data_IF_689215713665
#
_entry.id   IF_689215713665
#
_cell.length_a   1.000
_cell.length_b   1.000
_cell.length_c   1.000
_cell.angle_alpha   90.00
_cell.angle_beta   90.00
_cell.angle_gamma   90.00
#
_symmetry.space_group_name_H-M   'P 1'
#
loop_
_entity.id
_entity.type
_entity.pdbx_description
1 polymer ?
#
# COMPACT_ATOMS: atom_id res chain seq x y z
N UNK A 1 23.28 2.02 3.62
CA UNK A 1 22.47 2.65 3.59
C UNK A 1 21.86 3.81 3.99
N UNK A 2 21.58 3.89 5.75
CA UNK A 2 22.28 4.46 6.33
C UNK A 2 22.32 6.15 6.12
N UNK A 3 24.08 6.19 5.35
CA UNK A 3 24.39 7.37 4.90
C UNK A 3 23.87 8.05 3.41
N UNK A 4 23.01 7.23 2.96
CA UNK A 4 21.93 7.46 1.87
C UNK A 4 20.62 8.22 2.34
N UNK A 5 19.82 7.55 3.23
CA UNK A 5 18.97 7.94 3.90
C UNK A 5 18.92 9.09 4.72
N UNK A 6 19.94 8.97 5.70
CA UNK A 6 20.37 10.57 6.41
C UNK A 6 20.28 11.92 5.53
N UNK A 7 21.47 11.54 4.24
CA UNK A 7 20.84 12.73 3.53
C UNK A 7 19.60 13.13 2.98
N UNK A 8 19.10 12.03 2.31
CA UNK A 8 17.89 12.40 2.03
C UNK A 8 16.70 12.79 2.76
N UNK A 9 16.65 12.50 4.36
CA UNK A 9 15.93 13.23 5.84
C UNK A 9 16.64 14.64 5.86
N UNK A 10 17.71 14.86 5.98
CA UNK A 10 18.24 16.25 5.82
C UNK A 10 17.66 17.17 5.08
N UNK A 11 17.31 16.66 3.95
CA UNK A 11 16.28 17.45 2.60
C UNK A 11 14.78 17.07 2.01
N UNK A 12 14.19 16.21 3.30
CA UNK A 12 12.96 16.03 3.84
C UNK A 12 12.03 17.05 5.27
N UNK A 13 13.45 17.01 6.05
CA UNK A 13 12.78 17.93 6.97
C UNK A 13 13.34 19.36 6.35
N UNK A 14 13.60 19.87 5.46
CA UNK A 14 13.81 21.11 5.39
C UNK A 14 12.55 21.76 5.16
N UNK A 15 12.52 23.20 5.76
CA UNK A 15 11.08 24.08 5.07
C UNK A 15 11.99 24.71 3.70
N UNK A 16 13.26 24.22 2.70
CA UNK A 16 13.01 25.00 1.53
C UNK A 16 12.54 23.87 0.18
N UNK A 17 11.63 24.35 -0.48
CA UNK A 17 11.17 23.50 -1.58
C UNK A 17 11.97 22.68 -2.61
N UNK A 18 13.08 23.46 -3.00
CA UNK A 18 14.33 22.66 -3.88
C UNK A 18 15.04 21.85 -3.26
N UNK A 19 14.99 21.72 -1.58
CA UNK A 19 15.86 21.11 -0.81
C UNK A 19 14.73 19.32 -0.45
N UNK A 20 14.07 19.83 -0.19
CA UNK A 20 12.73 19.12 -0.08
C UNK A 20 12.64 17.74 -1.31
N UNK A 21 12.59 18.51 -2.24
CA UNK A 21 12.69 18.12 -3.98
C UNK A 21 13.84 16.89 -4.03
N UNK A 22 15.15 17.73 -3.80
CA UNK A 22 16.12 17.03 -3.75
C UNK A 22 16.28 15.76 -2.60
N UNK A 23 15.42 15.43 -1.42
CA UNK A 23 15.06 14.46 -0.40
C UNK A 23 14.42 13.55 -0.89
N UNK A 24 13.21 14.14 -1.78
CA UNK A 24 12.19 13.17 -2.73
C UNK A 24 12.97 12.50 -3.71
N UNK A 25 13.74 13.22 -4.47
CA UNK A 25 14.60 12.40 -5.71
C UNK A 25 15.37 11.27 -5.34
N UNK A 26 16.15 11.48 -3.84
CA UNK A 26 17.44 10.56 -3.56
C UNK A 26 16.63 9.76 -2.77
N UNK A 27 15.24 9.74 -2.12
CA UNK A 27 14.60 8.44 -1.83
C UNK A 27 14.23 7.64 -3.05
N UNK A 28 13.50 8.05 -4.44
CA UNK A 28 12.98 7.80 -5.16
C UNK A 28 14.51 7.08 -5.78
N UNK A 29 15.76 7.31 -5.87
CA UNK A 29 16.81 6.80 -6.52
C UNK A 29 17.34 6.01 -5.61
N UNK A 30 16.88 5.88 -4.70
CA UNK A 30 17.70 4.32 -3.53
C UNK A 30 16.31 3.64 -4.10
N UNK A 31 14.81 3.88 -3.82
CA UNK A 31 13.69 3.00 -4.31
C UNK A 31 14.19 1.80 -5.58
N UNK A 32 14.37 2.97 -6.64
CA UNK A 32 14.72 2.66 -7.83
C UNK A 32 15.64 1.49 -7.97
N UNK A 33 17.10 2.14 -7.55
CA UNK A 33 17.68 1.28 -7.54
C UNK A 33 17.55 -0.34 -6.90
N UNK A 34 16.81 -0.16 -5.43
CA UNK A 34 16.60 -1.71 -5.07
C UNK A 34 15.48 -2.69 -6.04
N UNK A 35 14.49 -1.56 -6.59
CA UNK A 35 13.79 -2.60 -7.82
C UNK A 35 14.28 -3.20 -8.95
N UNK A 36 15.13 -2.27 -9.41
CA UNK A 36 15.68 -2.18 -10.70
C UNK A 36 17.11 -3.05 -11.33
N UNK A 37 17.39 -2.80 -10.36
CA UNK A 37 18.74 -3.09 -9.93
C UNK A 37 19.37 -4.20 -10.82
N UNK A 38 19.80 -4.85 -11.87
CA UNK A 38 20.32 -6.29 -12.48
C UNK A 38 21.00 -7.26 -11.48
N UNK A 39 20.68 -8.24 -11.13
CA UNK A 39 21.37 -9.39 -10.20
C UNK A 39 22.66 -8.95 -11.28
N UNK A 40 24.04 -9.04 -10.63
CA UNK A 40 25.24 -8.80 -11.06
C UNK A 40 25.29 -10.71 -11.59
N UNK A 41 25.08 -11.05 -12.67
CA UNK A 41 25.41 -12.29 -13.11
C UNK A 41 27.22 -11.51 -13.54
N UNK A 42 27.90 -12.86 -13.38
CA UNK A 42 28.87 -12.94 -14.07
C UNK A 42 29.11 -12.65 -15.48
N UNK A 43 30.22 -11.68 -15.98
CA UNK A 43 29.95 -11.20 -17.48
C UNK A 43 30.64 -12.55 -18.05
N UNK A 44 29.79 -13.40 -18.69
CA UNK A 44 30.87 -14.62 -19.23
C UNK A 44 30.80 -13.65 -21.03
N UNK A 45 32.05 -13.36 -21.67
CA UNK A 45 32.57 -12.71 -22.39
C UNK A 45 31.86 -13.69 -24.35
N UNK A 46 30.52 -13.37 -24.34
CA UNK A 46 30.68 -13.95 -25.72
C UNK A 46 29.07 -13.39 -26.36
N UNK A 47 29.70 -12.59 -27.70
CA UNK A 47 28.50 -11.87 -28.50
C UNK A 47 27.20 -11.20 -28.54
N UNK A 48 26.92 -10.62 -29.31
CA UNK A 48 26.14 -9.30 -29.89
C UNK A 48 24.92 -10.01 -30.09
N UNK A 49 24.00 -9.58 -29.33
CA UNK A 49 22.88 -9.01 -30.27
C UNK A 49 21.64 -8.68 -29.27
N UNK A 50 20.32 -7.83 -29.74
CA UNK A 50 19.15 -6.79 -29.23
C UNK A 50 18.94 -6.93 -27.81
N UNK A 51 18.11 -6.03 -27.61
CA UNK A 51 16.88 -5.34 -26.45
C UNK A 51 17.52 -5.26 -25.06
N UNK A 52 18.09 -3.79 -25.17
CA UNK A 52 17.69 -3.03 -23.37
C UNK A 52 16.42 -3.56 -22.93
N UNK A 53 15.35 -4.44 -22.79
CA UNK A 53 14.76 -4.85 -21.66
C UNK A 53 15.07 -4.80 -20.21
N UNK A 54 15.10 -4.12 -19.69
CA UNK A 54 15.48 -3.32 -18.49
C UNK A 54 13.99 -4.62 -17.99
N UNK A 55 14.32 -5.52 -17.51
CA UNK A 55 13.60 -6.75 -17.03
C UNK A 55 13.89 -6.49 -15.56
N UNK A 56 13.35 -5.82 -14.68
CA UNK A 56 12.96 -5.36 -13.48
C UNK A 56 13.45 -6.88 -12.70
N UNK A 57 13.39 -6.63 -11.66
CA UNK A 57 13.41 -7.87 -10.44
C UNK A 57 12.13 -8.18 -10.56
N UNK A 58 11.65 -9.50 -10.56
CA UNK A 58 10.36 -9.99 -9.87
C UNK A 58 10.33 -9.83 -8.51
N UNK A 59 8.71 -9.45 -7.94
CA UNK A 59 8.58 -9.18 -6.57
C UNK A 59 8.85 -10.48 -5.60
N UNK A 60 9.10 -11.56 -5.97
CA UNK A 60 9.89 -13.20 -5.11
C UNK A 60 11.45 -12.76 -5.06
N UNK A 61 12.10 -12.23 -6.64
CA UNK A 61 13.29 -11.92 -6.49
C UNK A 61 14.06 -11.47 -5.30
N UNK A 62 12.88 -9.65 -5.44
CA UNK A 62 13.30 -8.62 -4.22
C UNK A 62 13.63 -9.62 -2.97
N UNK A 63 12.77 -10.38 -2.30
CA UNK A 63 13.47 -11.18 -1.30
C UNK A 63 14.91 -11.65 -0.94
N UNK A 64 15.36 -12.27 -1.61
CA UNK A 64 16.81 -12.66 -1.49
C UNK A 64 17.63 -11.30 -1.62
N UNK A 65 17.27 -10.53 -2.28
CA UNK A 65 18.49 -9.22 -2.65
C UNK A 65 19.00 -8.59 -1.24
N UNK A 66 20.12 -8.81 -0.97
CA UNK A 66 20.61 -8.25 -0.04
C UNK A 66 20.25 -6.27 0.30
N UNK A 67 20.22 -5.91 -0.23
CA UNK A 67 20.04 -4.46 -0.55
C UNK A 67 18.13 -4.31 0.00
N UNK A 68 17.56 -5.01 -0.53
CA UNK A 68 16.62 -4.61 -0.20
C UNK A 68 16.08 -5.66 1.46
N UNK A 69 17.27 -6.30 1.61
CA UNK A 69 16.87 -7.19 2.89
C UNK A 69 17.39 -6.00 4.38
N UNK A 70 18.34 -5.26 3.65
CA UNK A 70 18.74 -4.03 4.59
C UNK A 70 17.94 -2.98 4.62
N UNK A 71 17.69 -2.56 3.71
CA UNK A 71 16.47 -1.75 3.45
C UNK A 71 14.99 -1.97 4.48
N UNK A 72 14.75 -3.25 4.27
CA UNK A 72 13.57 -3.80 4.71
C UNK A 72 13.70 -3.70 6.22
N UNK A 73 14.88 -4.17 7.02
CA UNK A 73 15.32 -4.19 8.05
C UNK A 73 14.90 -2.74 8.57
N UNK A 74 15.84 -1.63 7.99
CA UNK A 74 16.02 -0.20 8.28
C UNK A 74 14.59 0.26 8.55
N UNK A 75 14.07 -0.31 7.84
CA UNK A 75 12.46 0.36 8.04
C UNK A 75 11.62 -0.26 8.98
N UNK A 76 11.66 -1.09 9.75
CA UNK A 76 11.22 -1.56 11.26
C UNK A 76 11.71 -0.47 12.40
N UNK A 77 12.88 0.26 12.42
CA UNK A 77 13.08 1.39 13.10
C UNK A 77 12.53 2.43 12.88
N UNK A 78 12.02 3.06 13.63
CA UNK A 78 11.43 4.56 13.87
C UNK A 78 12.42 5.67 13.17
N UNK A 79 13.69 5.51 13.50
CA UNK A 79 14.98 6.14 13.02
C UNK A 79 14.88 6.20 11.70
N UNK A 80 14.95 5.45 10.91
CA UNK A 80 15.05 5.36 9.54
C UNK A 80 13.87 4.54 8.38
N UNK A 81 12.49 4.52 9.29
CA UNK A 81 11.44 4.34 8.49
C UNK A 81 10.95 5.60 7.75
N UNK A 82 11.06 5.67 6.13
CA UNK A 82 11.05 6.29 4.73
C UNK A 82 9.58 6.63 5.24
N UNK A 83 8.17 5.80 5.31
CA UNK A 83 6.77 6.23 5.40
C UNK A 83 6.84 7.21 5.92
N UNK A 84 7.37 6.72 7.35
CA UNK A 84 6.87 7.88 8.65
C UNK A 84 7.63 9.63 7.93
N UNK A 85 8.64 9.32 7.93
CA UNK A 85 9.65 10.86 7.20
C UNK A 85 8.76 11.86 6.12
N UNK A 86 8.07 10.38 5.41
CA UNK A 86 7.42 10.99 3.83
C UNK A 86 6.03 11.64 4.38
N UNK A 87 5.52 11.20 5.40
CA UNK A 87 4.34 11.48 6.37
C UNK A 87 4.19 12.68 7.24
N UNK A 88 5.35 13.02 7.54
CA UNK A 88 5.52 14.25 8.56
C UNK A 88 6.03 15.39 7.29
N UNK A 89 6.50 15.20 6.28
CA UNK A 89 6.82 15.86 5.30
C UNK A 89 5.69 16.56 4.65
N UNK A 90 4.66 15.36 4.04
CA UNK A 90 3.35 15.63 3.51
C UNK A 90 2.99 16.39 4.78
N UNK A 91 2.91 16.81 5.93
CA UNK A 91 2.19 17.04 6.98
C UNK A 91 2.95 19.14 6.79
N UNK A 92 4.24 19.18 7.01
CA UNK A 92 4.62 20.51 6.52
C UNK A 92 4.06 20.98 4.71
N UNK A 93 3.88 20.19 3.98
CA UNK A 93 3.50 20.65 2.65
C UNK A 93 2.24 21.32 2.85
N UNK A 94 1.45 20.20 3.28
CA UNK A 94 -0.24 20.63 3.76
C UNK A 94 -0.39 22.04 4.37
N UNK A 95 0.72 22.32 5.32
CA UNK A 95 0.66 23.32 6.16
C UNK A 95 1.28 24.98 5.18
N UNK A 96 1.66 24.77 3.94
CA UNK A 96 1.72 25.48 3.21
C UNK A 96 0.96 25.95 2.49
N UNK A 97 0.89 26.84 1.49
CA UNK A 97 -0.16 27.76 0.35
C UNK A 97 -0.02 26.44 -0.81
N UNK A 98 -0.83 27.01 -1.54
CA UNK A 98 -1.48 26.24 -3.09
C UNK A 98 -0.42 27.28 -3.91
N UNK A 99 0.64 26.71 -3.77
CA UNK A 99 1.65 27.04 -4.96
C UNK A 99 1.72 25.71 -6.14
N UNK A 100 2.13 25.96 -7.38
CA UNK A 100 1.95 24.66 -8.14
C UNK A 100 3.63 24.11 -8.25
N UNK A 101 4.00 24.94 -7.25
CA UNK A 101 5.65 23.59 -6.63
C UNK A 101 5.17 22.85 -5.42
N UNK A 102 4.68 22.99 -4.72
CA UNK A 102 3.84 22.65 -3.19
C UNK A 102 3.31 21.45 -4.00
N UNK A 103 2.46 21.79 -5.17
CA UNK A 103 1.68 20.51 -5.39
C UNK A 103 2.20 19.38 -5.68
N UNK A 104 3.65 19.82 -6.54
CA UNK A 104 4.30 18.57 -7.15
C UNK A 104 5.29 17.50 -6.11
N UNK A 105 5.33 18.74 -4.81
CA UNK A 105 5.94 18.03 -3.99
C UNK A 105 4.99 16.80 -3.28
N UNK A 106 4.08 17.59 -2.75
CA UNK A 106 2.79 16.39 -2.32
C UNK A 106 2.33 15.36 -2.86
N UNK A 107 2.83 15.46 -4.55
CA UNK A 107 2.59 14.76 -5.35
C UNK A 107 3.04 13.47 -5.36
N UNK A 108 4.91 13.88 -5.54
CA UNK A 108 6.19 13.04 -5.33
C UNK A 108 6.21 12.48 -3.35
N UNK A 109 5.30 13.17 -2.56
CA UNK A 109 5.33 12.20 -1.56
C UNK A 109 4.48 11.13 -1.71
N UNK A 110 3.38 11.41 -2.03
CA UNK A 110 2.45 10.55 -2.09
C UNK A 110 2.46 9.48 -2.94
N UNK A 111 3.06 9.40 -4.00
CA UNK A 111 3.46 8.12 -4.93
C UNK A 111 5.02 7.32 -4.00
N UNK A 112 5.82 8.43 -3.82
CA UNK A 112 6.71 7.47 -3.09
C UNK A 112 6.31 7.01 -1.60
N UNK A 113 5.53 7.50 -0.57
CA UNK A 113 4.82 6.73 0.12
C UNK A 113 4.10 5.14 -0.49
N UNK A 114 3.30 5.51 -1.63
CA UNK A 114 2.63 4.17 -1.91
C UNK A 114 3.93 3.11 -2.08
N UNK A 115 4.96 3.26 -2.80
CA UNK A 115 5.88 2.66 -3.25
C UNK A 115 6.40 2.01 -2.14
N UNK A 116 6.87 2.99 -1.03
CA UNK A 116 7.17 2.50 0.28
C UNK A 116 6.19 1.25 1.22
N UNK A 117 4.97 1.43 1.21
CA UNK A 117 4.11 0.72 1.78
C UNK A 117 4.12 -0.58 0.59
N UNK A 118 4.11 -0.24 -0.63
CA UNK A 118 4.48 -1.57 -1.03
C UNK A 118 5.67 -2.61 -0.93
N UNK A 119 6.69 -2.02 -1.08
CA UNK A 119 7.94 -2.65 -0.26
C UNK A 119 8.52 -3.39 1.06
N UNK A 120 7.58 -2.57 1.94
CA UNK A 120 7.54 -2.43 3.15
C UNK A 120 6.11 -2.38 3.65
N UNK A 121 5.02 -4.03 3.94
CA UNK A 121 3.60 -3.26 4.10
C UNK A 121 3.72 -3.12 5.92
N UNK A 122 4.43 -4.13 6.99
CA UNK A 122 4.50 -3.12 8.31
C UNK A 122 4.14 -1.69 8.34
N UNK A 123 5.18 -0.89 7.25
CA UNK A 123 5.13 0.61 7.43
C UNK A 123 3.04 0.64 7.20
N UNK A 124 1.99 -0.17 6.71
CA UNK A 124 1.15 0.45 6.82
C UNK A 124 0.71 0.76 7.89
N UNK A 125 0.93 -0.12 9.24
CA UNK A 125 0.43 0.27 10.37
C UNK A 125 0.56 1.65 11.08
N UNK A 126 1.33 2.52 10.52
CA UNK A 126 1.04 3.84 10.57
C UNK A 126 0.13 4.51 10.39
N UNK A 127 -1.18 4.12 9.61
CA UNK A 127 -2.26 4.72 9.19
C UNK A 127 -3.57 4.08 10.16
N UNK A 128 -2.84 3.38 11.28
CA UNK A 128 -3.73 3.07 12.05
C UNK A 128 -4.29 4.18 13.22
N UNK A 129 -3.15 5.17 12.75
CA UNK A 129 -3.15 6.57 13.93
C UNK A 129 -4.50 7.51 12.93
N UNK A 130 -4.91 7.71 13.82
CA UNK A 130 -5.95 9.16 13.19
C UNK A 130 -5.76 10.04 12.36
N UNK A 131 -4.29 10.26 13.17
CA UNK A 131 -3.70 12.04 12.79
C UNK A 131 -3.02 11.32 11.21
N UNK A 132 -2.70 10.26 11.00
CA UNK A 132 -1.77 10.22 10.11
C UNK A 132 -2.98 9.95 8.70
N UNK A 133 -4.18 9.11 9.02
CA UNK A 133 -5.60 9.08 8.21
C UNK A 133 -6.29 9.85 7.39
N UNK A 134 -6.20 10.78 8.76
CA UNK A 134 -6.60 12.18 8.17
C UNK A 134 -5.78 13.24 7.40
N UNK A 135 -4.17 13.17 8.01
CA UNK A 135 -3.72 13.61 6.38
C UNK A 135 -4.20 13.41 5.25
N UNK A 136 -4.18 12.14 4.85
CA UNK A 136 -5.06 11.77 3.51
C UNK A 136 -6.42 12.28 3.34
N UNK A 137 -7.41 12.20 4.23
CA UNK A 137 -9.06 12.65 3.86
C UNK A 137 -9.06 14.06 3.71
N UNK A 138 -8.02 14.98 4.36
CA UNK A 138 -7.43 16.38 4.21
C UNK A 138 -7.19 16.76 2.71
N UNK A 139 -6.23 15.70 2.26
CA UNK A 139 -6.15 15.80 0.87
C UNK A 139 -7.18 15.76 -0.44
N UNK A 140 -7.96 15.41 0.23
CA UNK A 140 -9.51 14.96 -0.88
C UNK A 140 -10.44 16.24 -0.66
N UNK A 141 -10.25 17.22 0.43
CA UNK A 141 -10.75 18.30 0.28
C UNK A 141 -10.98 18.89 -0.84
N UNK A 142 -12.32 19.53 -1.44
CA UNK A 142 -12.44 20.38 -2.48
C UNK A 142 -11.34 21.23 -3.00
N UNK A 143 -10.77 21.83 -1.86
CA UNK A 143 -9.16 23.08 -2.31
C UNK A 143 -8.53 22.64 -2.87
N UNK A 144 -8.29 21.21 -2.68
CA UNK A 144 -7.07 20.66 -3.76
C UNK A 144 -7.23 20.26 -4.66
N UNK A 145 -6.15 20.40 -5.98
CA UNK A 145 -6.32 19.89 -6.86
C UNK A 145 -6.80 18.39 -7.76
N UNK A 146 -7.58 18.33 -8.99
CA UNK A 146 -7.74 16.95 -9.26
C UNK A 146 -6.24 15.92 -9.31
N UNK A 147 -5.24 16.46 -9.49
CA UNK A 147 -4.23 15.35 -9.37
C UNK A 147 -3.86 15.07 -8.22
N UNK A 148 -3.90 15.85 -6.82
CA UNK A 148 -3.98 15.65 -5.45
C UNK A 148 -4.68 14.78 -5.24
N UNK A 149 -5.79 14.94 -5.47
CA UNK A 149 -6.77 14.00 -5.01
C UNK A 149 -6.95 12.64 -5.76
N UNK A 150 -6.94 12.59 -6.71
CA UNK A 150 -6.23 11.68 -7.77
C UNK A 150 -5.30 10.59 -6.74
N UNK A 151 -4.57 10.90 -6.65
CA UNK A 151 -2.99 10.49 -6.07
C UNK A 151 -3.15 9.99 -4.88
N UNK A 152 -4.01 11.25 -3.78
CA UNK A 152 -4.53 10.55 -2.19
C UNK A 152 -5.10 9.03 -2.59
N UNK A 153 -6.31 8.89 -3.35
CA UNK A 153 -7.34 8.06 -3.29
C UNK A 153 -6.30 6.86 -3.39
N UNK A 154 -5.28 6.60 -4.27
CA UNK A 154 -4.50 5.77 -4.72
C UNK A 154 -3.69 5.39 -3.24
N UNK A 155 -3.20 6.29 -2.35
CA UNK A 155 -2.41 6.49 -1.61
C UNK A 155 -3.57 5.70 -0.44
N UNK A 156 -4.84 5.91 -0.33
CA UNK A 156 -5.35 5.50 -0.01
C UNK A 156 -5.56 4.08 -0.05
N UNK A 157 -5.95 3.72 -1.00
CA UNK A 157 -5.82 2.06 -1.70
C UNK A 157 -4.79 1.44 -0.85
N UNK A 158 -3.99 2.27 -1.47
CA UNK A 158 -2.69 1.22 -0.77
C UNK A 158 -1.93 0.94 0.34
N UNK A 159 -2.74 2.05 1.41
CA UNK A 159 -2.48 1.92 2.73
C UNK A 159 -3.61 1.30 3.80
N UNK A 160 -5.13 0.91 3.04
CA UNK A 160 -5.73 -0.06 2.95
C UNK A 160 -6.33 -1.18 2.67
N UNK A 161 -5.55 -1.62 1.49
CA UNK A 161 -5.48 -2.97 1.05
C UNK A 161 -4.42 -4.23 1.72
N UNK A 162 -5.38 -5.40 2.30
CA UNK A 162 -5.09 -5.99 3.30
C UNK A 162 -4.84 -5.38 4.81
N UNK A 163 -5.11 -4.83 5.22
CA UNK A 163 -5.22 -3.77 6.36
C UNK A 163 -6.52 -3.72 7.02
N UNK A 164 -7.23 -4.52 6.86
CA UNK A 164 -8.78 -3.88 7.41
C UNK A 164 -8.41 -2.91 8.67
N UNK A 165 -8.00 -3.42 9.92
CA UNK A 165 -7.85 -2.07 10.97
C UNK A 165 -7.56 -0.81 10.20
N UNK A 166 -7.37 -0.49 9.30
CA UNK A 166 -6.85 0.66 8.71
C UNK A 166 -8.15 1.61 7.72
N UNK A 167 -8.59 0.27 7.43
CA UNK A 167 -9.91 0.17 6.74
C UNK A 167 -10.86 1.09 7.85
N UNK A 168 -10.62 0.30 9.35
CA UNK A 168 -11.90 0.55 10.37
C UNK A 168 -11.18 2.18 10.94
N UNK A 169 -9.91 2.70 11.05
CA UNK A 169 -9.70 3.67 11.15
C UNK A 169 -10.49 5.07 10.16
N UNK A 170 -9.99 4.45 8.54
CA UNK A 170 -10.42 5.57 7.71
C UNK A 170 -12.04 5.45 8.15
N UNK A 171 -12.54 4.99 8.08
CA UNK A 171 -13.92 4.96 8.12
C UNK A 171 -15.00 5.50 9.51
N UNK A 172 -13.91 5.35 10.85
CA UNK A 172 -14.21 6.25 11.79
C UNK A 172 -13.62 7.68 11.99
N UNK A 173 -13.23 8.13 10.76
CA UNK A 173 -13.08 9.27 10.68
C UNK A 173 -13.97 9.93 9.88
N UNK A 174 -14.69 9.32 9.71
CA UNK A 174 -16.01 9.71 8.18
C UNK A 174 -15.75 9.67 7.14
N UNK A 175 -14.60 8.77 6.57
CA UNK A 175 -13.73 9.01 5.21
C UNK A 175 -14.92 8.03 4.24
N UNK A 176 -16.15 7.73 4.83
CA UNK A 176 -16.79 6.99 3.44
C UNK A 176 -17.91 8.57 3.35
N UNK A 177 -17.73 9.06 4.14
CA UNK A 177 -18.78 10.53 4.05
C UNK A 177 -17.79 11.80 3.51
N UNK A 178 -16.86 11.80 3.81
CA UNK A 178 -15.72 12.44 2.30
C UNK A 178 -16.13 11.97 1.15
N UNK A 179 -15.34 10.73 0.92
CA UNK A 179 -15.37 10.13 -0.69
C UNK A 179 -16.66 10.11 -0.98
N UNK A 180 -17.59 9.76 -0.51
CA UNK A 180 -19.00 9.72 -1.03
C UNK A 180 -19.62 11.40 -1.51
N UNK A 181 -19.23 12.34 -0.37
CA UNK A 181 -19.34 13.73 -0.73
C UNK A 181 -18.56 14.62 -1.74
N UNK A 182 -17.47 14.29 -2.08
CA UNK A 182 -16.60 14.23 -3.12
C UNK A 182 -17.06 14.23 -3.95
N UNK A 183 -17.85 12.54 -4.72
CA UNK A 183 -18.26 11.74 -5.54
C UNK A 183 -19.46 12.52 -6.29
N UNK A 184 -20.78 13.03 -4.81
CA UNK A 184 -21.96 13.43 -5.58
C UNK A 184 -22.01 15.31 -5.97
N UNK A 185 -20.86 15.68 -5.55
CA UNK A 185 -20.31 16.87 -5.79
C UNK A 185 -20.27 16.84 -7.27
N UNK A 186 -21.04 18.51 -8.02
CA UNK A 186 -21.27 18.68 -9.04
C UNK A 186 -19.81 18.95 -9.77
N UNK A 187 -18.90 19.92 -8.60
CA UNK A 187 -17.50 20.40 -9.09
C UNK A 187 -16.69 19.53 -9.36
N UNK A 188 -16.54 18.20 -8.88
CA UNK A 188 -15.53 17.37 -8.90
C UNK A 188 -15.15 17.14 -10.36
N UNK A 189 -13.65 16.83 -10.61
CA UNK A 189 -13.52 16.50 -11.96
C UNK A 189 -14.23 15.17 -12.54
N UNK A 190 -14.37 14.87 -13.70
CA UNK A 190 -14.56 13.30 -14.19
C UNK A 190 -13.23 12.29 -13.87
N UNK A 191 -12.23 13.08 -14.08
CA UNK A 191 -11.15 11.46 -13.80
C UNK A 191 -11.14 11.29 -12.33
N UNK A 192 -10.94 12.10 -11.01
CA UNK A 192 -11.60 12.24 -9.95
C UNK A 192 -12.46 11.14 -9.38
N UNK A 193 -14.16 11.94 -10.27
CA UNK A 193 -14.96 10.99 -10.20
C UNK A 193 -15.05 9.07 -10.96
N UNK A 194 -13.75 9.31 -11.65
CA UNK A 194 -13.56 7.39 -11.91
C UNK A 194 -12.81 6.86 -10.86
N UNK A 195 -11.74 7.61 -10.19
CA UNK A 195 -10.88 7.22 -9.38
C UNK A 195 -11.63 7.02 -8.08
N UNK A 196 -13.03 7.65 -7.37
CA UNK A 196 -13.64 7.87 -6.60
C UNK A 196 -14.66 6.27 -6.54
N UNK A 197 -14.90 6.03 -8.43
CA UNK A 197 -15.99 4.71 -7.89
C UNK A 197 -14.86 3.68 -7.86
N UNK A 198 -13.47 3.51 -8.40
CA UNK A 198 -12.52 2.73 -8.59
C UNK A 198 -12.13 2.62 -7.25
N UNK A 199 -12.38 3.55 -6.21
CA UNK A 199 -11.89 3.29 -4.44
C UNK A 199 -13.11 2.55 -4.06
N UNK A 200 -14.58 3.21 -4.17
CA UNK A 200 -15.50 2.44 -3.65
C UNK A 200 -15.79 1.12 -4.13
N UNK A 201 -15.29 0.51 -5.60
CA UNK A 201 -15.35 -0.54 -5.77
C UNK A 201 -14.23 -1.43 -4.96
N UNK A 202 -13.28 -1.11 -4.82
CA UNK A 202 -12.03 -1.65 -3.76
C UNK A 202 -12.51 -2.07 -2.64
N UNK A 203 -13.45 -0.78 -1.88
CA UNK A 203 -13.96 -0.33 -0.43
C UNK A 203 -14.95 -2.18 -0.14
N UNK A 204 -15.80 -2.04 -1.27
CA UNK A 204 -16.35 -3.27 -1.50
C UNK A 204 -16.15 -4.63 -1.57
N UNK A 205 -14.73 -4.58 -2.07
CA UNK A 205 -14.29 -6.12 -2.19
C UNK A 205 -13.88 -6.79 -0.72
N UNK A 206 -13.95 -8.20 -0.31
CA UNK A 206 -13.59 -8.85 0.85
C UNK A 206 -12.28 -8.71 1.11
N UNK A 207 -12.07 -8.33 2.39
CA UNK A 207 -10.90 -7.62 3.08
C UNK A 207 -9.95 -8.97 3.27
N UNK A 208 -10.76 -10.16 3.20
CA UNK A 208 -9.50 -11.47 2.80
C UNK A 208 -9.98 -12.08 2.16
N UNK A 209 -8.78 -12.66 1.48
CA UNK A 209 -9.66 -13.80 0.12
C UNK A 209 -10.36 -14.77 0.77
N UNK A 210 -11.48 -14.88 -0.06
CA UNK A 210 -12.55 -15.91 0.60
C UNK A 210 -11.74 -17.08 0.32
N UNK A 211 -11.14 -17.73 0.25
CA UNK A 211 -10.70 -19.85 -0.01
C UNK A 211 -11.36 -20.25 0.26
N UNK A 212 -12.31 -21.05 -1.30
CA UNK A 212 -13.48 -21.80 -0.67
C UNK A 212 -13.10 -22.89 -0.50
N UNK A 213 -13.42 -22.95 0.93
CA UNK A 213 -13.15 -24.25 1.80
C UNK A 213 -13.92 -25.42 0.80
N UNK A 214 -12.48 -26.43 0.02
CA UNK A 214 -13.58 -27.60 -0.77
C UNK A 214 -14.09 -28.29 0.22
N UNK A 215 -15.00 -28.16 0.37
CA UNK A 215 -16.17 -28.81 1.16
C UNK A 215 -15.24 -30.34 0.88
N UNK A 216 -15.20 -31.66 2.12
CA UNK A 216 -15.03 -32.94 1.55
C UNK A 216 -16.06 -33.90 1.01
N UNK A 217 -16.01 -33.72 -0.55
CA UNK A 217 -16.55 -34.27 -0.74
C UNK A 217 -15.86 -35.47 -1.50
N UNK A 218 -15.87 -36.47 -0.12
CA UNK A 218 -15.51 -38.02 -0.46
C UNK A 218 -15.57 -38.85 -2.07
N UNK A 219 -14.49 -38.84 -2.31
CA UNK A 219 -14.14 -39.73 -3.75
C UNK A 219 -13.49 -38.71 -5.13
N UNK A 220 -11.95 -38.09 -4.90
CA UNK A 220 -11.28 -38.33 -5.78
C UNK A 220 -9.63 -38.91 -5.83
N UNK A 221 -9.17 -39.72 -6.48
CA UNK A 221 -7.91 -40.36 -6.08
C UNK A 221 -6.25 -38.77 -5.95
N UNK A 222 -5.70 -39.02 -5.04
CA UNK A 222 -4.50 -37.89 -4.73
C UNK A 222 -3.38 -38.22 -5.80
N UNK A 223 -3.63 -37.35 -6.66
CA UNK A 223 -2.40 -36.85 -7.68
C UNK A 223 -2.59 -35.31 -7.96
N UNK A 224 -1.90 -33.94 -7.47
CA UNK A 224 -2.26 -32.73 -7.66
C UNK A 224 -2.58 -31.66 -6.54
N UNK A 225 -2.58 -32.05 -5.62
CA UNK A 225 -2.71 -30.84 -4.79
C UNK A 225 -1.64 -29.74 -5.26
N UNK A 226 -1.69 -29.28 -5.54
CA UNK A 226 -0.49 -28.12 -6.02
C UNK A 226 -0.62 -27.28 -4.41
N UNK A 227 -0.60 -26.76 -2.95
CA UNK A 227 -0.44 -25.97 -2.01
C UNK A 227 -0.61 -24.97 -2.56
N UNK A 228 -1.35 -23.23 -2.03
CA UNK A 228 -0.92 -22.04 -2.57
C UNK A 228 -0.78 -21.81 -1.27
N UNK A 229 0.48 -22.06 -0.67
CA UNK A 229 1.17 -21.37 0.37
C UNK A 229 2.30 -20.85 0.44
N UNK A 230 2.95 -20.81 -1.20
CA UNK A 230 4.06 -20.00 -1.34
C UNK A 230 4.11 -18.64 -1.21
N UNK A 231 2.98 -17.96 -0.99
CA UNK A 231 2.64 -16.47 -0.70
C UNK A 231 3.00 -16.59 0.83
N UNK A 232 2.05 -16.31 1.75
CA UNK A 232 2.59 -16.52 2.90
C UNK A 232 3.96 -16.98 3.41
N UNK A 233 4.89 -17.35 2.90
CA UNK A 233 6.11 -17.45 3.45
C UNK A 233 7.27 -16.80 3.36
N UNK A 234 6.83 -15.74 2.01
CA UNK A 234 7.78 -14.95 1.36
C UNK A 234 7.79 -13.82 2.79
N UNK A 235 7.32 -13.47 4.04
CA UNK A 235 7.11 -12.15 4.85
C UNK A 235 7.58 -13.10 5.98
N UNK A 236 7.64 -13.99 6.47
CA UNK A 236 7.44 -14.67 7.42
C UNK A 236 8.59 -15.72 8.06
N UNK A 237 9.72 -15.92 7.63
CA UNK A 237 10.63 -16.33 8.35
C UNK A 237 12.23 -15.70 8.03
N UNK A 238 13.05 -15.16 9.05
CA UNK A 238 14.14 -14.70 8.88
C UNK A 238 14.22 -14.30 10.09
N UNK A 239 14.30 -15.46 11.54
CA UNK A 239 15.32 -15.64 13.14
C UNK A 239 15.38 -17.02 12.88
N UNK A 240 16.26 -17.30 12.71
CA UNK A 240 17.26 -19.12 13.24
C UNK A 240 18.50 -18.80 13.64
N UNK A 241 18.44 -18.75 15.03
CA UNK A 241 19.80 -19.04 15.74
C UNK A 241 19.51 -19.85 16.52
N UNK A 242 20.95 -21.21 16.86
CA UNK A 242 20.54 -22.37 17.05
C UNK A 242 19.97 -22.20 18.72
N UNK A 243 19.59 -23.54 19.36
CA UNK A 243 19.78 -24.03 20.71
C UNK A 243 19.61 -23.27 22.06
N UNK A 244 18.16 -23.39 22.26
CA UNK A 244 17.89 -23.58 24.00
C UNK A 244 17.24 -24.21 24.59
N UNK A 245 16.79 -24.87 25.16
CA UNK A 245 15.59 -25.90 25.62
C UNK A 245 14.98 -25.13 27.04
N UNK A 246 13.32 -24.78 26.32
CA UNK A 246 12.44 -24.53 27.10
C UNK A 246 11.02 -24.36 26.60
N UNK A 247 10.17 -25.34 27.04
CA UNK A 247 9.27 -25.59 26.79
C UNK A 247 8.15 -24.80 27.73
N UNK A 248 7.75 -23.62 27.37
CA UNK A 248 6.11 -23.27 27.69
C UNK A 248 6.02 -21.92 27.35
N UNK A 249 5.34 -21.61 25.81
CA UNK A 249 4.48 -19.95 25.86
C UNK A 249 4.61 -20.49 24.31
N UNK A 250 4.15 -21.09 23.64
CA UNK A 250 3.31 -20.89 22.32
C UNK A 250 2.04 -20.16 22.51
N UNK A 251 2.23 -18.59 22.48
CA UNK A 251 1.69 -17.39 22.04
C UNK A 251 1.17 -17.11 21.18
N UNK A 252 -0.29 -17.79 20.94
CA UNK A 252 -1.43 -17.41 20.64
C UNK A 252 -1.01 -16.00 19.32
N UNK A 253 -0.73 -16.11 18.07
CA UNK A 253 -0.79 -15.67 16.45
C UNK A 253 -1.97 -15.01 16.06
N UNK A 254 -2.72 -16.02 16.13
CA UNK A 254 -3.91 -16.40 15.19
C UNK A 254 -5.01 -15.66 15.60
N UNK A 255 -5.49 -14.80 16.63
CA UNK A 255 -6.30 -14.71 17.27
C UNK A 255 -6.85 -13.15 17.23
N UNK A 256 -5.99 -12.14 16.50
CA UNK A 256 -6.21 -11.25 16.63
C UNK A 256 -6.54 -10.61 15.09
N UNK A 257 -6.92 -11.03 14.03
CA UNK A 257 -6.92 -10.93 12.50
C UNK A 257 -8.34 -10.93 12.37
N UNK A 258 -8.93 -11.91 13.40
CA UNK A 258 -10.49 -12.19 12.90
C UNK A 258 -11.60 -11.20 13.46
N UNK A 259 -10.57 -10.14 14.68
CA UNK A 259 -12.02 -8.99 15.04
C UNK A 259 -12.35 -7.87 14.35
N UNK A 260 -11.24 -7.91 13.57
CA UNK A 260 -11.33 -5.81 12.57
C UNK A 260 -11.90 -6.47 11.38
N UNK A 261 -11.78 -7.47 10.90
CA UNK A 261 -12.92 -8.15 9.24
C UNK A 261 -13.75 -7.70 9.07
N UNK A 262 -14.48 -7.15 7.82
CA UNK A 262 -15.97 -6.62 8.70
C UNK A 262 -16.43 -7.94 6.39
N UNK A 263 -17.51 -7.60 6.62
CA UNK A 263 -18.18 -8.44 5.48
C UNK A 263 -18.54 -7.24 4.17
N UNK A 264 -18.26 -7.89 2.83
CA UNK A 264 -19.26 -6.97 1.98
C UNK A 264 -20.28 -6.68 2.44
N UNK A 265 -21.15 -7.57 2.87
CA UNK A 265 -22.28 -7.25 3.24
C UNK A 265 -22.74 -5.90 4.32
N UNK A 266 -21.74 -6.10 5.49
CA UNK A 266 -21.66 -4.76 6.30
C UNK A 266 -20.61 -3.63 5.93
N UNK A 267 -20.00 -3.56 5.11
CA UNK A 267 -19.39 -2.67 4.08
C UNK A 267 -20.72 -2.00 3.33
N UNK A 268 -21.14 -2.37 2.51
CA UNK A 268 -22.13 -1.83 2.05
C UNK A 268 -23.30 -1.27 2.45
N UNK A 269 -23.82 -2.07 4.21
CA UNK A 269 -24.49 -1.04 5.01
C UNK A 269 -24.10 0.39 5.11
N UNK A 270 -22.70 0.15 5.46
CA UNK A 270 -21.71 1.19 6.25
C UNK A 270 -22.06 2.29 4.73
N UNK A 271 -21.37 1.61 3.63
CA UNK A 271 -21.57 2.90 2.73
C UNK A 271 -23.32 3.02 1.93
N UNK A 272 -24.29 2.27 2.07
CA UNK A 272 -25.51 2.86 2.26
C UNK A 272 -26.05 3.86 2.74
N UNK A 273 -25.21 4.44 4.04
CA UNK A 273 -26.10 5.71 5.03
C UNK A 273 -25.44 6.46 4.17
N UNK A 274 -24.67 6.80 3.20
CA UNK A 274 -24.10 7.72 2.57
C UNK A 274 -23.76 8.06 1.25
N UNK A 275 -24.82 6.67 0.26
CA UNK A 275 -25.04 6.79 -0.78
C UNK A 275 -26.53 5.91 -1.15
N UNK A 276 -27.16 6.04 -1.94
CA UNK A 276 -28.61 5.73 -2.02
C UNK A 276 -28.74 4.09 -2.79
N UNK A 277 -27.36 4.32 -3.91
CA UNK A 277 -27.61 3.42 -4.98
C UNK A 277 -26.25 2.15 -4.95
N UNK A 278 -25.67 2.11 -3.61
CA UNK A 278 -24.92 1.09 -3.25
C UNK A 278 -25.22 -0.38 -4.36
N UNK A 279 -26.22 -0.72 -4.02
CA UNK A 279 -26.85 -2.28 -4.77
C UNK A 279 -26.65 -1.91 -6.29
N UNK A 280 -26.85 -1.34 -7.34
CA UNK A 280 -25.99 -0.89 -8.16
C UNK A 280 -24.81 -1.33 -8.38
N UNK A 281 -24.01 -0.98 -7.32
CA UNK A 281 -21.76 -1.29 -7.20
C UNK A 281 -21.98 -2.34 -7.22
N UNK A 282 -22.63 -2.73 -6.21
CA UNK A 282 -22.52 -4.56 -5.52
C UNK A 282 -22.42 -5.19 -6.76
N UNK A 283 -23.52 -4.79 -7.55
CA UNK A 283 -24.30 -5.79 -8.41
C UNK A 283 -23.49 -5.74 -9.56
N UNK A 284 -22.98 -4.59 -10.02
CA UNK A 284 -21.77 -4.42 -10.95
C UNK A 284 -20.40 -5.24 -11.09
N UNK A 285 -19.96 -4.82 -9.58
CA UNK A 285 -18.90 -5.70 -8.94
C UNK A 285 -19.01 -7.47 -9.11
N UNK A 286 -19.89 -7.82 -8.63
CA UNK A 286 -20.49 -9.25 -9.17
C UNK A 286 -20.34 -9.98 -10.75
N UNK A 287 -20.71 -9.14 -11.39
CA UNK A 287 -20.95 -9.39 -12.89
C UNK A 287 -19.77 -8.95 -13.35
N UNK A 288 -19.21 -7.82 -13.49
CA UNK A 288 -17.85 -7.73 -14.16
C UNK A 288 -16.59 -8.07 -13.72
N UNK A 289 -16.49 -8.72 -12.47
CA UNK A 289 -15.36 -9.45 -11.91
C UNK A 289 -13.61 -8.77 -12.30
N UNK A 290 -13.96 -7.63 -11.97
CA UNK A 290 -12.39 -6.33 -12.72
C UNK A 290 -11.42 -6.36 -12.03
N UNK A 291 -10.92 -7.57 -11.58
CA UNK A 291 -9.70 -8.41 -11.27
C UNK A 291 -9.52 -9.86 -11.20
N UNK A 292 -10.47 -10.55 -12.81
CA UNK A 292 -10.50 -11.31 -12.97
C UNK A 292 -10.58 -12.92 -12.35
N UNK A 293 -11.73 -12.76 -11.46
CA UNK A 293 -12.37 -14.22 -10.81
C UNK A 293 -11.67 -14.68 -9.77
N UNK A 294 -10.69 -14.01 -9.61
CA UNK A 294 -9.69 -14.74 -8.12
C UNK A 294 -10.25 -14.77 -6.99
N UNK A 295 -10.78 -13.83 -6.50
CA UNK A 295 -11.72 -13.64 -5.79
C UNK A 295 -13.19 -13.80 -5.44
N UNK A 296 -13.02 -15.13 -5.38
CA UNK A 296 -14.73 -15.43 -5.01
C UNK A 296 -13.79 -17.16 -4.35
#
# INVERSE_FOLDING_TARGET
MENLLSLAFDGLSSYDGPKIRKGLRQVEGLLAQICLSAPAKSRSPTTDDDAFHNSGKSLADLSDDPAFREFFKLQEGFEWNVALRLINTLDRLMGKGTDGQNDLLILSSLDLIQGVLLLHPPSKALFSREQNMNLLLDLLEPVNCPAIQSATLLTLVTALIDTPTNTRTFEALDGLLTVTSLFKSRSTAREVKLKLVEFLYFYLMPEVPSIPRADVRDSVPAIHQRSPSKLAGAFGSAASTPASTDASHARSRAGSESSDTMTTEEKQELLGRHLSNVEDLVRDLRTCTPFGGVVC
#
